data_IF_436683563828
#
_entry.id   IF_436683563828
#
_cell.length_a   1.000
_cell.length_b   1.000
_cell.length_c   1.000
_cell.angle_alpha   90.00
_cell.angle_beta   90.00
_cell.angle_gamma   90.00
#
_symmetry.space_group_name_H-M   'P 1'
#
loop_
_entity.id
_entity.type
_entity.pdbx_description
1 polymer ?
#
# COMPACT_ATOMS: atom_id res chain seq x y z
N UNK A 1 -28.93 4.02 0.58
CA UNK A 1 -29.87 3.50 1.88
C UNK A 1 -28.50 2.26 2.27
N UNK A 2 -28.70 2.04 3.76
CA UNK A 2 -27.55 1.29 4.43
C UNK A 2 -27.38 0.07 3.39
N UNK A 3 -26.51 -0.96 3.11
CA UNK A 3 -26.51 -2.52 2.84
C UNK A 3 -27.11 -3.20 3.62
N UNK A 4 -28.04 -3.89 3.34
CA UNK A 4 -28.62 -5.21 3.96
C UNK A 4 -27.81 -5.97 4.97
N UNK A 5 -26.60 -6.18 4.19
CA UNK A 5 -25.14 -6.99 5.34
C UNK A 5 -23.99 -5.81 5.07
N UNK A 6 -23.75 -5.66 5.58
CA UNK A 6 -22.69 -4.45 6.41
C UNK A 6 -21.18 -5.42 6.35
N UNK A 7 -21.47 -6.64 6.65
CA UNK A 7 -20.22 -7.44 7.12
C UNK A 7 -19.82 -8.09 5.08
N UNK A 8 -20.93 -8.29 4.43
CA UNK A 8 -20.17 -8.46 3.21
C UNK A 8 -19.67 -7.54 2.41
N UNK A 9 -20.42 -6.59 2.46
CA UNK A 9 -20.09 -5.25 1.79
C UNK A 9 -18.38 -4.54 2.26
N UNK A 10 -18.08 -4.72 3.31
CA UNK A 10 -16.76 -5.05 3.93
C UNK A 10 -15.69 -5.87 3.08
N UNK A 11 -16.55 -7.13 3.58
CA UNK A 11 -15.67 -8.46 2.72
C UNK A 11 -15.10 -7.93 1.12
N UNK A 12 -16.64 -7.64 0.33
CA UNK A 12 -16.05 -7.15 -0.98
C UNK A 12 -15.47 -5.72 -1.06
N UNK A 13 -15.16 -4.91 0.02
CA UNK A 13 -14.50 -3.97 -0.21
C UNK A 13 -12.96 -4.51 -0.01
N UNK A 14 -12.83 -4.94 0.53
CA UNK A 14 -11.03 -5.80 1.03
C UNK A 14 -10.58 -6.58 -0.02
N UNK A 15 -11.77 -6.95 -0.62
CA UNK A 15 -11.60 -8.11 -1.75
C UNK A 15 -11.28 -7.29 -3.07
N UNK A 16 -11.87 -6.32 -3.35
CA UNK A 16 -11.73 -5.35 -4.35
C UNK A 16 -10.35 -4.82 -4.34
N UNK A 17 -10.08 -4.25 -2.91
CA UNK A 17 -8.75 -3.85 -2.79
C UNK A 17 -7.55 -4.40 -2.67
N UNK A 18 -7.79 -5.90 -2.78
CA UNK A 18 -6.76 -6.92 -2.96
C UNK A 18 -6.30 -6.83 -4.48
N UNK A 19 -7.89 -7.29 -4.95
CA UNK A 19 -7.57 -7.45 -6.75
C UNK A 19 -7.12 -5.84 -7.63
N UNK A 20 -7.69 -5.04 -6.41
CA UNK A 20 -6.81 -3.75 -7.09
C UNK A 20 -5.40 -3.67 -7.20
N UNK A 21 -4.91 -4.11 -6.22
CA UNK A 21 -3.61 -3.51 -5.14
C UNK A 21 -2.37 -4.67 -6.45
N UNK A 22 -3.47 -6.24 -6.75
CA UNK A 22 -2.46 -7.13 -7.41
C UNK A 22 -2.84 -6.86 -9.23
N UNK A 23 -3.63 -5.98 -9.69
CA UNK A 23 -3.53 -5.59 -10.76
C UNK A 23 -2.70 -4.55 -11.20
N UNK A 24 -3.00 -3.62 -10.06
CA UNK A 24 -1.38 -2.35 -10.21
C UNK A 24 0.06 -3.55 -9.81
N UNK A 25 0.20 -4.40 -9.17
CA UNK A 25 1.35 -4.95 -9.16
C UNK A 25 1.67 -5.48 -10.50
N UNK A 26 0.99 -6.29 -11.13
CA UNK A 26 0.71 -6.55 -12.97
C UNK A 26 1.98 -5.83 -13.23
N UNK A 27 0.28 -4.79 -13.61
CA UNK A 27 0.98 -3.45 -14.29
C UNK A 27 2.84 -2.84 -14.48
N UNK A 28 3.06 -2.75 -12.95
CA UNK A 28 3.93 -2.26 -12.61
C UNK A 28 5.11 -3.72 -12.86
N UNK A 29 5.27 -4.53 -12.59
CA UNK A 29 6.16 -5.87 -13.05
C UNK A 29 6.45 -6.19 -13.97
N UNK A 30 5.05 -5.92 -15.01
CA UNK A 30 5.09 -5.93 -16.53
C UNK A 30 6.04 -5.10 -16.67
N UNK A 31 5.94 -3.59 -16.35
CA UNK A 31 6.73 -2.59 -17.28
C UNK A 31 8.53 -2.97 -16.66
N UNK A 32 8.91 -3.75 -15.64
CA UNK A 32 10.57 -3.71 -14.94
C UNK A 32 10.24 -5.10 -16.48
N UNK A 33 9.82 -6.15 -16.20
CA UNK A 33 10.13 -7.30 -17.33
C UNK A 33 10.16 -7.03 -18.80
N UNK A 34 9.74 -5.94 -19.44
CA UNK A 34 9.51 -5.29 -20.45
C UNK A 34 11.13 -4.91 -20.60
N UNK A 35 11.19 -3.66 -19.55
CA UNK A 35 12.82 -3.43 -19.84
C UNK A 35 14.03 -4.21 -19.68
N UNK A 36 13.44 -5.60 -19.01
CA UNK A 36 14.51 -6.48 -18.92
C UNK A 36 14.83 -7.13 -20.05
N UNK A 37 13.66 -7.37 -21.03
CA UNK A 37 13.51 -8.06 -21.86
C UNK A 37 14.31 -7.22 -23.05
N UNK A 38 14.01 -6.36 -23.19
CA UNK A 38 14.57 -4.85 -24.00
C UNK A 38 16.14 -4.98 -23.87
N UNK A 39 16.89 -5.23 -23.08
CA UNK A 39 17.94 -5.07 -22.51
C UNK A 39 18.91 -6.43 -23.08
N UNK A 40 17.91 -7.79 -22.52
CA UNK A 40 18.47 -8.95 -22.82
C UNK A 40 18.62 -9.37 -24.79
N UNK A 41 17.42 -8.86 -25.47
CA UNK A 41 17.72 -8.64 -26.79
C UNK A 41 18.76 -7.88 -27.47
N UNK A 42 19.48 -6.48 -26.79
CA UNK A 42 20.68 -5.47 -26.88
C UNK A 42 20.30 -4.55 -27.66
N UNK A 43 18.37 -4.12 -27.57
CA UNK A 43 18.02 -3.13 -28.48
C UNK A 43 18.51 -1.48 -27.25
N UNK A 44 19.72 -1.32 -27.45
CA UNK A 44 20.39 0.29 -26.65
C UNK A 44 18.99 0.95 -26.93
N UNK A 45 18.71 1.72 -27.87
CA UNK A 45 17.89 2.75 -28.71
C UNK A 45 16.31 2.89 -27.55
N UNK A 46 16.12 1.28 -27.88
CA UNK A 46 14.62 1.32 -27.47
C UNK A 46 14.56 1.51 -25.89
N UNK A 47 15.84 0.81 -25.39
CA UNK A 47 16.21 0.59 -23.88
C UNK A 47 16.22 2.03 -22.98
N UNK A 48 17.31 2.86 -24.13
CA UNK A 48 17.27 4.27 -23.15
C UNK A 48 15.44 4.94 -23.09
N UNK A 49 15.33 4.99 -24.16
CA UNK A 49 13.57 5.69 -24.23
C UNK A 49 12.56 4.83 -23.22
N UNK A 50 13.10 3.47 -23.04
CA UNK A 50 12.13 2.88 -21.95
C UNK A 50 12.81 3.23 -20.48
N UNK A 51 14.12 3.63 -20.05
CA UNK A 51 14.42 4.22 -18.93
C UNK A 51 13.87 5.25 -18.71
N UNK A 52 14.00 6.40 -20.00
CA UNK A 52 14.02 7.77 -19.35
C UNK A 52 12.55 8.00 -19.24
N UNK A 53 11.44 6.88 -19.69
CA UNK A 53 10.03 6.89 -19.70
C UNK A 53 9.60 6.55 -17.92
N UNK A 54 10.35 5.54 -17.66
CA UNK A 54 10.27 5.30 -16.13
C UNK A 54 11.02 5.22 -15.09
N UNK A 55 11.97 6.49 -15.59
CA UNK A 55 13.02 6.61 -14.26
C UNK A 55 13.81 5.40 -13.82
N UNK A 56 14.34 4.86 -15.17
CA UNK A 56 14.71 3.31 -14.49
C UNK A 56 16.21 3.16 -14.81
N UNK A 57 16.91 2.70 -14.03
CA UNK A 57 18.10 2.34 -14.42
C UNK A 57 18.63 0.45 -14.39
N UNK A 58 19.82 0.28 -15.32
CA UNK A 58 19.74 -1.25 -15.29
C UNK A 58 21.33 -0.77 -14.61
N UNK A 59 21.49 -2.33 -13.54
CA UNK A 59 21.95 -2.64 -12.58
C UNK A 59 22.84 -3.66 -12.61
N UNK A 60 24.05 -4.61 -12.91
CA UNK A 60 24.89 -5.21 -12.82
C UNK A 60 25.07 -5.76 -11.13
N UNK A 61 24.45 -6.71 -10.36
CA UNK A 61 24.63 -6.43 -9.10
C UNK A 61 25.88 -7.32 -8.72
N UNK A 62 25.94 -8.27 -9.91
CA UNK A 62 27.49 -8.95 -9.90
C UNK A 62 28.41 -7.92 -9.56
N UNK A 63 28.85 -7.04 -10.42
CA UNK A 63 29.82 -6.37 -10.34
C UNK A 63 29.65 -5.02 -9.89
N UNK A 64 28.61 -4.51 -9.10
CA UNK A 64 27.82 -3.60 -8.58
C UNK A 64 28.17 -2.05 -9.63
N UNK A 65 27.66 -2.41 -10.74
CA UNK A 65 28.10 -1.28 -11.74
C UNK A 65 26.90 -1.09 -12.37
N UNK A 66 26.00 0.23 -12.51
CA UNK A 66 25.52 0.88 -13.26
C UNK A 66 25.61 0.59 -14.91
N UNK A 67 24.83 -0.09 -15.49
CA UNK A 67 25.24 -0.20 -17.06
C UNK A 67 24.32 0.84 -18.01
N UNK A 68 23.02 1.34 -17.27
CA UNK A 68 22.50 2.03 -18.45
C UNK A 68 21.44 2.85 -17.60
N UNK A 69 21.29 4.10 -17.68
CA UNK A 69 19.56 5.02 -16.75
C UNK A 69 20.46 6.43 -15.74
N UNK A 70 19.57 6.51 -15.49
CA UNK A 70 19.89 8.10 -14.12
C UNK A 70 20.03 7.12 -13.01
N UNK A 71 21.30 6.43 -12.15
CA UNK A 71 21.19 5.94 -11.14
C UNK A 71 20.75 6.74 -9.42
N UNK A 72 20.43 8.25 -9.86
CA UNK A 72 20.42 9.17 -8.65
C UNK A 72 18.43 8.25 -8.40
N UNK A 73 18.91 8.26 -6.88
CA UNK A 73 17.47 7.96 -5.69
C UNK A 73 16.42 7.10 -6.13
N UNK A 74 17.19 5.51 -6.64
CA UNK A 74 16.43 4.65 -7.48
C UNK A 74 15.75 4.01 -5.96
N UNK A 75 14.42 3.95 -5.93
CA UNK A 75 13.86 3.31 -4.48
C UNK A 75 13.13 1.70 -4.60
N UNK A 76 13.12 1.28 -6.00
CA UNK A 76 12.88 -0.13 -5.63
C UNK A 76 13.43 -1.01 -6.70
N UNK A 77 13.83 -2.09 -6.66
CA UNK A 77 14.49 -2.87 -7.91
C UNK A 77 14.25 -3.95 -8.17
N UNK A 78 14.22 -4.58 -9.31
CA UNK A 78 13.63 -5.85 -10.18
C UNK A 78 13.97 -6.71 -10.43
N UNK A 79 14.42 -8.20 -10.61
CA UNK A 79 15.07 -9.12 -11.64
C UNK A 79 14.00 -10.01 -11.97
N UNK A 80 14.64 -10.43 -13.23
CA UNK A 80 13.31 -10.82 -13.78
C UNK A 80 12.94 -12.66 -13.28
N UNK A 81 13.91 -13.18 -12.95
CA UNK A 81 14.12 -14.43 -11.52
C UNK A 81 13.11 -14.53 -10.59
N UNK A 82 13.45 -13.54 -9.86
CA UNK A 82 13.14 -13.83 -9.08
C UNK A 82 12.12 -12.20 -8.03
N UNK A 83 11.74 -11.55 -8.89
CA UNK A 83 10.80 -10.46 -9.27
C UNK A 83 11.09 -9.16 -8.20
N UNK A 84 10.36 -9.02 -7.25
CA UNK A 84 11.48 -7.65 -6.48
C UNK A 84 12.18 -8.19 -5.72
N UNK A 85 13.30 -7.57 -5.60
CA UNK A 85 14.62 -8.13 -4.96
C UNK A 85 15.37 -6.54 -4.28
N UNK A 86 15.13 -6.96 -2.54
CA UNK A 86 15.56 -5.96 -1.18
C UNK A 86 17.11 -6.00 -1.74
N UNK A 87 17.44 -5.02 -1.02
CA UNK A 87 19.03 -4.40 -0.86
C UNK A 87 19.35 -5.55 0.56
N UNK A 88 20.68 -6.17 0.53
CA UNK A 88 21.64 -6.66 1.60
C UNK A 88 22.37 -5.94 1.85
N UNK A 89 21.64 -5.12 3.28
CA UNK A 89 21.98 -4.44 4.00
C UNK A 89 23.64 -4.75 4.71
N UNK A 90 23.70 -5.82 4.63
CA UNK A 90 25.16 -6.37 5.38
C UNK A 90 26.07 -6.65 4.16
N UNK A 91 26.00 -6.83 3.01
CA UNK A 91 26.74 -7.03 1.88
C UNK A 91 26.69 -5.59 1.54
N UNK A 92 25.88 -4.60 1.25
CA UNK A 92 25.84 -3.12 1.17
C UNK A 92 27.06 -2.22 1.84
N UNK A 93 26.72 -2.32 3.50
CA UNK A 93 28.02 -2.42 4.24
C UNK A 93 29.19 -2.53 3.85
N UNK A 94 29.25 -3.81 3.90
CA UNK A 94 30.53 -4.20 3.95
C UNK A 94 31.42 -3.35 2.31
N UNK A 95 30.44 -3.45 1.26
CA UNK A 95 31.11 -2.83 -0.30
C UNK A 95 31.11 -1.65 -0.28
N UNK A 96 30.09 -0.55 0.28
CA UNK A 96 30.20 0.43 0.28
C UNK A 96 29.13 1.04 -0.98
N UNK A 97 28.74 -0.26 -1.65
CA UNK A 97 28.01 -0.49 -3.09
C UNK A 97 26.68 -1.13 -2.54
N UNK A 98 25.51 -0.91 -3.60
CA UNK A 98 24.09 -1.46 -3.19
C UNK A 98 24.37 -2.84 -3.92
N UNK A 99 24.15 -3.72 -2.88
CA UNK A 99 23.94 -5.04 -3.22
C UNK A 99 22.24 -5.64 -2.85
N UNK A 100 22.14 -6.60 -4.07
CA UNK A 100 20.59 -6.67 -3.93
C UNK A 100 20.41 -8.41 -3.46
N UNK A 101 19.52 -9.14 -3.20
CA UNK A 101 19.29 -10.23 -3.30
C UNK A 101 18.73 -11.50 -3.81
N UNK A 102 19.86 -11.13 -5.11
CA UNK A 102 19.21 -11.74 -6.44
C UNK A 102 20.20 -12.86 -6.90
N UNK A 103 19.51 -14.33 -7.23
CA UNK A 103 20.66 -14.75 -8.07
C UNK A 103 21.90 -15.24 -8.82
N UNK A 104 22.73 -15.85 -8.05
CA UNK A 104 24.29 -15.27 -8.51
C UNK A 104 24.04 -15.76 -10.42
N UNK A 105 23.28 -16.62 -11.19
CA UNK A 105 23.54 -16.69 -12.61
C UNK A 105 22.63 -16.08 -13.47
N UNK A 106 21.70 -14.86 -11.95
CA UNK A 106 20.81 -13.59 -13.03
C UNK A 106 20.60 -12.89 -11.87
N UNK A 107 22.39 -11.53 -12.39
CA UNK A 107 22.38 -10.83 -11.50
C UNK A 107 22.04 -8.87 -11.72
N UNK A 108 21.15 -9.29 -13.36
CA UNK A 108 20.53 -8.24 -13.70
C UNK A 108 19.16 -7.42 -12.72
N UNK A 109 19.39 -6.47 -12.63
CA UNK A 109 18.12 -5.70 -12.00
C UNK A 109 18.09 -4.48 -12.88
N UNK A 110 16.69 -4.18 -12.99
CA UNK A 110 16.12 -3.14 -13.11
C UNK A 110 15.46 -2.29 -11.78
N UNK A 111 16.22 -0.92 -11.51
CA UNK A 111 15.99 -0.26 -10.92
C UNK A 111 15.33 1.11 -10.93
N UNK A 112 14.20 1.37 -10.25
CA UNK A 112 13.31 2.24 -10.58
C UNK A 112 13.14 3.16 -9.65
N UNK A 113 12.51 4.74 -9.73
CA UNK A 113 11.94 5.36 -8.69
C UNK A 113 10.19 5.12 -8.36
N UNK A 114 10.06 4.54 -9.13
CA UNK A 114 8.56 3.92 -9.03
C UNK A 114 8.42 3.20 -7.55
N UNK A 115 7.86 4.21 -6.51
CA UNK A 115 7.71 3.33 -5.47
C UNK A 115 6.94 2.52 -5.17
N UNK A 116 5.57 2.18 -6.28
CA UNK A 116 4.46 1.81 -6.72
C UNK A 116 5.03 -0.04 -7.07
N UNK A 117 6.29 -0.44 -7.03
CA UNK A 117 7.01 -1.53 -7.70
C UNK A 117 6.59 -1.95 -6.20
N UNK A 118 7.64 -1.70 -5.01
CA UNK A 118 7.67 -1.99 -4.37
C UNK A 118 6.30 -1.81 -3.11
N UNK A 119 5.51 -0.89 -2.70
CA UNK A 119 4.77 -0.83 -2.11
C UNK A 119 3.50 -1.72 -2.36
N UNK A 120 3.01 -1.96 -3.43
CA UNK A 120 1.78 -2.94 -3.48
C UNK A 120 2.07 -4.34 -3.05
N UNK A 121 3.50 -4.67 -3.42
CA UNK A 121 3.59 -6.28 -3.15
C UNK A 121 4.34 -6.51 -1.50
N UNK A 122 4.37 -5.20 -0.90
CA UNK A 122 4.51 -4.97 0.24
C UNK A 122 3.01 -5.15 1.34
N UNK A 123 2.05 -4.15 0.80
CA UNK A 123 0.93 -3.97 0.71
C UNK A 123 0.19 -5.87 0.88
N UNK A 124 0.16 -6.37 -0.13
CA UNK A 124 0.15 -7.73 -0.71
C UNK A 124 0.71 -8.84 0.84
N UNK A 125 2.00 -8.87 0.82
CA UNK A 125 2.76 -9.42 1.64
C UNK A 125 1.99 -9.45 3.22
N UNK A 126 1.91 -7.82 3.86
CA UNK A 126 0.74 -7.86 4.73
C UNK A 126 -0.38 -8.33 4.48
N UNK A 127 -1.11 -8.33 3.70
CA UNK A 127 -2.66 -8.84 3.70
C UNK A 127 -2.62 -10.40 3.11
N UNK A 128 -1.75 -10.91 2.81
CA UNK A 128 -1.44 -12.74 2.97
C UNK A 128 -1.46 -12.97 4.35
N UNK A 129 -0.88 -12.35 5.29
CA UNK A 129 -1.12 -12.39 6.94
C UNK A 129 -1.82 -12.73 7.93
N UNK A 130 -3.17 -11.78 6.87
CA UNK A 130 -4.52 -11.75 7.50
C UNK A 130 -5.21 -13.02 6.73
N UNK A 131 -4.61 -14.22 5.49
CA UNK A 131 -5.42 -14.90 5.49
C UNK A 131 -4.64 -16.62 6.47
N UNK A 132 -5.70 -17.49 6.80
CA UNK A 132 -5.36 -18.53 7.30
C UNK A 132 -4.52 -19.28 6.69
N UNK A 133 -4.82 -19.52 5.30
CA UNK A 133 -3.68 -20.30 4.47
C UNK A 133 -3.10 -19.08 3.56
N UNK A 134 -2.02 -19.62 3.29
CA UNK A 134 -0.94 -18.64 2.73
C UNK A 134 -1.00 -18.20 0.90
N UNK A 135 -1.98 -18.69 1.12
CA UNK A 135 -2.55 -18.53 -0.79
C UNK A 135 -3.53 -16.87 -0.39
N UNK A 136 -3.78 -16.49 -1.60
CA UNK A 136 -4.71 -15.91 -1.52
C UNK A 136 -6.42 -15.52 -1.29
N UNK A 137 -7.01 -16.45 -0.41
CA UNK A 137 -8.26 -17.43 -0.44
C UNK A 137 -8.34 -16.64 1.06
N UNK A 138 -8.95 -15.10 0.99
CA UNK A 138 -9.65 -14.58 1.92
C UNK A 138 -10.86 -15.36 2.71
N UNK A 139 -11.34 -16.17 2.21
CA UNK A 139 -12.81 -16.79 2.53
C UNK A 139 -12.72 -16.46 4.07
N UNK A 140 -11.65 -16.95 4.55
CA UNK A 140 -12.10 -17.35 5.82
C UNK A 140 -11.64 -15.97 6.52
N UNK A 141 -11.36 -14.44 6.17
CA UNK A 141 -10.43 -13.65 6.64
C UNK A 141 -11.44 -13.15 7.84
N UNK A 142 -12.82 -13.14 7.43
CA UNK A 142 -14.19 -12.68 7.91
C UNK A 142 -14.45 -13.57 8.96
N UNK A 143 -14.04 -14.63 9.10
CA UNK A 143 -15.10 -15.79 9.60
C UNK A 143 -15.54 -15.08 11.37
N UNK A 144 -14.07 -14.97 11.43
CA UNK A 144 -13.95 -14.77 13.35
C UNK A 144 -13.64 -13.39 13.20
N UNK A 145 -14.28 -12.26 12.23
CA UNK A 145 -14.11 -10.88 12.83
C UNK A 145 -15.32 -10.56 13.03
N UNK A 146 -15.36 -9.83 14.29
CA UNK A 146 -16.64 -9.50 14.88
C UNK A 146 -16.32 -7.86 13.82
N UNK A 147 -18.02 -7.55 13.47
CA UNK A 147 -17.55 -6.01 12.22
C UNK A 147 -17.79 -5.28 13.20
N UNK A 148 -16.62 -3.56 12.88
CA UNK A 148 -16.52 -2.85 14.12
C UNK A 148 -17.66 -1.80 13.70
N UNK A 149 -17.95 -1.02 15.11
CA UNK A 149 -18.75 -0.01 14.86
C UNK A 149 -18.08 1.20 14.04
N UNK A 150 -18.86 1.29 13.14
CA UNK A 150 -18.36 2.48 11.48
C UNK A 150 -19.41 3.93 12.51
N UNK A 151 -18.69 4.83 12.32
CA UNK A 151 -19.02 5.99 12.51
C UNK A 151 -18.56 6.81 11.64
N UNK A 152 -19.15 7.58 10.79
CA UNK A 152 -18.69 8.25 9.85
C UNK A 152 -18.88 9.82 10.34
N UNK A 153 -17.79 10.98 10.68
CA UNK A 153 -17.74 12.27 11.12
C UNK A 153 -17.92 12.82 9.49
N UNK A 154 -18.90 13.61 9.31
CA UNK A 154 -19.03 14.61 8.05
C UNK A 154 -18.28 15.88 8.42
N UNK A 155 -17.08 16.49 8.04
CA UNK A 155 -16.52 17.60 7.67
C UNK A 155 -15.40 17.80 8.14
N UNK A 156 -14.81 19.30 7.67
CA UNK A 156 -13.06 19.29 7.86
C UNK A 156 -12.99 20.00 9.46
N UNK A 157 -12.35 18.69 10.53
CA UNK A 157 -11.52 19.64 11.35
C UNK A 157 -10.36 19.88 10.11
N UNK A 158 -9.83 20.52 10.40
CA UNK A 158 -8.61 20.96 9.38
C UNK A 158 -7.67 19.96 10.40
N UNK A 159 -6.57 19.62 9.56
CA UNK A 159 -5.59 18.18 9.76
C UNK A 159 -5.12 19.24 11.09
N UNK A 160 -5.13 20.59 11.24
CA UNK A 160 -4.37 21.24 12.49
C UNK A 160 -5.53 21.43 13.74
N UNK A 161 -6.48 21.25 13.03
CA UNK A 161 -7.66 20.99 14.60
C UNK A 161 -7.88 19.83 15.50
N UNK A 162 -7.61 19.09 14.51
CA UNK A 162 -7.59 17.12 14.98
C UNK A 162 -5.99 16.94 15.70
N UNK A 163 -4.96 17.19 14.99
CA UNK A 163 -3.68 17.19 15.40
C UNK A 163 -3.54 18.59 17.09
N UNK A 164 -4.00 19.40 17.12
CA UNK A 164 -4.20 20.17 18.52
C UNK A 164 -5.04 19.75 19.54
N UNK A 165 -6.47 19.10 18.88
CA UNK A 165 -7.08 18.50 19.70
C UNK A 165 -6.44 16.77 20.27
N UNK A 166 -5.47 16.48 19.43
CA UNK A 166 -5.14 15.15 19.54
C UNK A 166 -3.43 15.51 20.35
N UNK A 167 -2.84 16.45 20.43
CA UNK A 167 -1.88 17.05 20.83
C UNK A 167 -1.91 17.34 22.39
N UNK A 168 -2.63 17.76 22.58
CA UNK A 168 -3.68 18.26 23.96
C UNK A 168 -3.79 16.81 24.66
N UNK A 169 -4.03 15.49 24.07
CA UNK A 169 -4.39 14.45 24.71
C UNK A 169 -3.42 13.30 24.93
N UNK A 170 -2.41 13.16 24.05
CA UNK A 170 -1.74 12.04 23.64
C UNK A 170 -0.04 12.63 23.74
N UNK A 171 0.29 14.19 23.44
CA UNK A 171 1.56 14.27 23.93
C UNK A 171 2.78 14.01 22.99
N UNK A 172 3.75 13.73 23.55
CA UNK A 172 5.09 12.88 22.94
C UNK A 172 4.64 11.58 21.97
N UNK A 173 3.57 10.99 22.91
CA UNK A 173 2.96 9.51 22.12
C UNK A 173 2.44 10.10 20.70
N UNK A 174 1.93 10.84 19.78
CA UNK A 174 1.65 11.38 19.05
C UNK A 174 2.40 10.82 17.79
N UNK A 175 3.71 10.93 17.91
CA UNK A 175 4.37 10.30 16.46
C UNK A 175 4.42 8.79 16.65
N UNK A 176 4.39 7.80 17.16
CA UNK A 176 4.41 6.48 17.83
C UNK A 176 2.83 5.84 17.23
N UNK A 177 1.70 6.86 17.50
CA UNK A 177 0.07 6.77 17.20
C UNK A 177 -0.47 7.18 16.11
N UNK A 178 0.33 8.25 15.49
CA UNK A 178 -0.16 8.65 13.95
C UNK A 178 0.50 7.95 13.07
N UNK A 179 0.23 7.51 11.75
CA UNK A 179 1.08 7.24 10.65
C UNK A 179 0.06 7.11 9.46
N UNK A 180 0.48 7.51 8.47
CA UNK A 180 0.01 7.72 7.18
C UNK A 180 -0.76 5.96 6.78
N UNK A 181 -1.96 6.15 6.07
CA UNK A 181 -2.51 4.64 5.56
C UNK A 181 -1.62 3.41 4.69
N UNK A 182 -0.79 4.45 3.81
CA UNK A 182 0.10 3.43 3.37
C UNK A 182 1.46 2.75 3.90
N UNK A 183 1.78 3.29 5.45
CA UNK A 183 2.58 3.31 6.31
C UNK A 183 2.10 2.17 6.94
N UNK A 184 0.81 1.87 7.41
CA UNK A 184 0.27 1.11 7.99
C UNK A 184 0.20 -0.27 7.54
N UNK A 185 -0.57 -0.11 6.00
CA UNK A 185 -0.80 -1.47 5.37
C UNK A 185 0.96 -1.62 4.99
N UNK A 186 1.66 -1.18 5.06
CA UNK A 186 2.68 -1.91 4.83
C UNK A 186 3.68 -2.52 5.66
N UNK A 187 3.81 -2.02 7.12
CA UNK A 187 4.34 -2.38 8.08
C UNK A 187 3.66 -2.96 9.27
N UNK A 188 2.14 -2.58 9.42
CA UNK A 188 1.34 -3.12 10.07
C UNK A 188 1.40 -2.33 11.58
N UNK A 189 0.75 -3.04 12.74
CA UNK A 189 0.96 -2.12 13.62
C UNK A 189 2.15 -3.07 14.26
N UNK A 190 3.21 -1.99 15.45
CA UNK A 190 3.53 -2.47 16.45
C UNK A 190 2.41 -4.07 17.57
N UNK A 191 2.70 -4.06 18.23
CA UNK A 191 2.07 -5.62 18.75
C UNK A 191 1.26 -5.31 20.11
N UNK A 192 1.16 -3.81 20.05
CA UNK A 192 -0.55 -3.67 20.69
C UNK A 192 -1.89 -3.73 19.26
N UNK A 193 -2.98 -4.60 20.33
CA UNK A 193 -4.25 -4.43 19.46
C UNK A 193 -4.97 -2.83 19.93
N UNK A 194 -5.62 -2.07 18.55
CA UNK A 194 -6.03 -1.04 18.56
C UNK A 194 -7.43 -1.08 18.37
N UNK A 195 -8.09 -0.85 19.62
CA UNK A 195 -9.31 -0.94 19.79
C UNK A 195 -10.26 -0.37 19.04
N UNK A 196 -9.64 0.94 18.80
CA UNK A 196 -10.44 2.06 17.76
C UNK A 196 -9.52 2.73 17.01
N UNK A 197 -9.87 2.94 15.69
CA UNK A 197 -9.16 3.62 15.13
C UNK A 197 -9.65 4.99 14.56
N UNK A 198 -8.84 5.87 14.34
CA UNK A 198 -9.48 7.41 13.47
C UNK A 198 -8.79 7.39 12.50
N UNK A 199 -9.49 7.83 11.60
CA UNK A 199 -8.77 7.76 9.53
C UNK A 199 -9.57 9.00 9.38
N UNK A 200 -8.72 10.04 9.32
CA UNK A 200 -8.56 10.71 8.85
C UNK A 200 -8.71 11.15 7.21
N UNK A 201 -9.17 11.68 6.30
CA UNK A 201 -9.82 11.89 5.06
C UNK A 201 -9.98 10.53 4.56
N UNK A 202 -10.89 9.73 5.44
CA UNK A 202 -11.02 8.59 5.09
C UNK A 202 -12.09 8.62 3.78
N UNK A 203 -12.60 9.20 2.86
CA UNK A 203 -13.67 9.59 1.47
C UNK A 203 -12.60 9.33 0.27
N UNK A 204 -11.32 9.82 0.30
CA UNK A 204 -9.58 9.76 -0.43
C UNK A 204 -9.31 8.02 -0.15
N UNK A 205 -9.44 7.56 0.74
CA UNK A 205 -8.94 6.38 0.53
C UNK A 205 -10.38 5.36 -0.18
N UNK A 206 -9.51 4.33 -0.52
CA UNK A 206 -10.64 3.12 -0.92
C UNK A 206 -11.04 2.61 0.05
N UNK A 207 -11.92 1.95 0.13
CA UNK A 207 -13.09 1.45 1.40
C UNK A 207 -11.81 0.31 2.11
N UNK A 208 -12.27 -0.57 0.85
CA UNK A 208 -11.17 -1.55 1.30
C UNK A 208 -9.69 -1.50 1.90
N UNK A 209 -9.00 -0.47 1.40
CA UNK A 209 -7.71 -0.16 2.41
C UNK A 209 -7.88 0.29 3.73
N UNK A 210 -9.25 0.79 4.19
CA UNK A 210 -9.71 1.00 5.72
C UNK A 210 -9.85 -0.06 6.36
N UNK A 211 -10.47 -1.48 5.39
CA UNK A 211 -10.57 -2.01 5.82
C UNK A 211 -9.86 -3.55 6.80
N UNK A 212 -8.47 -3.25 5.47
CA UNK A 212 -7.25 -4.02 5.78
C UNK A 212 -6.51 -3.50 7.03
N UNK A 213 -6.90 -1.35 7.13
CA UNK A 213 -6.15 -1.78 8.32
C UNK A 213 -6.97 -2.05 9.74
N UNK A 214 -8.07 -1.89 9.77
CA UNK A 214 -8.93 -2.46 10.82
C UNK A 214 -8.85 -3.94 11.17
N UNK A 215 -8.37 -4.90 10.57
CA UNK A 215 -8.36 -6.11 10.48
C UNK A 215 -7.11 -6.13 10.91
N UNK A 216 -5.79 -5.34 10.54
CA UNK A 216 -4.30 -5.26 10.92
C UNK A 216 -4.47 -5.10 12.51
N UNK A 217 -5.48 -3.96 13.07
CA UNK A 217 -5.19 -3.46 14.16
C UNK A 217 -6.23 -4.22 15.10
N UNK A 218 -7.04 -4.99 14.97
CA UNK A 218 -8.12 -6.11 15.26
C UNK A 218 -9.41 -4.98 15.95
N UNK A 219 -9.60 -4.01 15.12
CA UNK A 219 -10.41 -2.74 15.18
C UNK A 219 -11.43 -3.14 15.85
N UNK A 220 -12.05 -2.79 16.75
CA UNK A 220 -13.85 -2.86 17.42
C UNK A 220 -14.37 -1.38 16.54
N UNK A 221 -14.01 -0.20 17.09
CA UNK A 221 -14.64 0.53 16.11
C UNK A 221 -13.48 1.37 15.27
N UNK A 222 -14.23 2.04 14.13
CA UNK A 222 -13.76 2.95 13.23
C UNK A 222 -14.17 4.41 13.07
N UNK A 223 -13.56 5.28 13.63
CA UNK A 223 -14.07 6.87 13.26
C UNK A 223 -13.53 7.43 11.80
N UNK A 224 -14.48 7.39 11.11
CA UNK A 224 -14.05 7.84 9.63
C UNK A 224 -14.19 9.33 9.76
N UNK A 225 -12.89 10.07 9.19
CA UNK A 225 -13.49 11.91 9.15
C UNK A 225 -13.36 11.82 7.53
N UNK A 226 -14.05 13.04 7.05
CA UNK A 226 -14.35 13.43 5.84
C UNK A 226 -15.20 14.01 5.46
N UNK A 227 -14.99 15.26 4.55
CA UNK A 227 -15.82 16.04 3.77
C UNK A 227 -16.65 15.03 2.85
N UNK A 228 -17.70 15.01 2.67
CA UNK A 228 -19.00 14.40 1.65
C UNK A 228 -18.76 15.11 0.56
N UNK A 229 -18.15 16.76 0.39
CA UNK A 229 -18.35 17.55 -0.52
C UNK A 229 -16.71 18.11 -1.81
N UNK A 230 -15.70 16.82 -0.61
CA UNK A 230 -14.88 16.95 -1.27
C UNK A 230 -14.52 15.90 -2.44
N UNK A 231 -13.10 15.85 -3.02
CA UNK A 231 -12.95 14.85 -3.93
C UNK A 231 -12.88 13.35 -3.20
N UNK A 232 -13.92 12.35 -3.52
CA UNK A 232 -13.39 11.13 -3.48
C UNK A 232 -12.36 10.49 -3.70
N UNK A 233 -12.18 8.89 -3.40
CA UNK A 233 -11.21 8.14 -3.80
C UNK A 233 -11.36 8.15 -5.70
N UNK A 234 -10.18 8.83 -5.92
CA UNK A 234 -10.27 8.79 -7.75
C UNK A 234 -9.44 7.12 -7.87
N UNK A 235 -10.11 6.32 -9.03
CA UNK A 235 -9.24 5.29 -9.44
C UNK A 235 -8.26 6.08 -10.48
N UNK A 236 -7.38 6.21 -10.34
CA UNK A 236 -6.21 6.80 -11.36
C UNK A 236 -5.49 5.47 -12.66
N UNK A 237 -5.83 4.25 -11.69
CA UNK A 237 -5.22 3.11 -12.95
C UNK A 237 -6.60 2.85 -13.74
N UNK A 238 -7.70 2.45 -13.44
CA UNK A 238 -9.28 2.12 -14.13
C UNK A 238 -8.85 1.09 -14.47
N UNK A 239 -8.42 0.38 -13.91
CA UNK A 239 -8.13 -1.37 -14.25
C UNK A 239 -8.93 -2.42 -14.56
N UNK A 240 -10.22 -2.24 -13.82
CA UNK A 240 -11.57 -2.87 -13.58
C UNK A 240 -12.53 -1.69 -12.86
N UNK A 241 -13.74 -1.97 -13.49
CA UNK A 241 -15.17 -0.91 -12.77
C UNK A 241 -15.16 -1.30 -10.88
N UNK A 242 -15.04 -0.35 -10.56
CA UNK A 242 -14.87 -0.47 -8.57
C UNK A 242 -16.73 -0.65 -7.98
N UNK A 243 -17.30 -1.25 -7.15
CA UNK A 243 -17.99 -0.68 -6.89
C UNK A 243 -18.42 -0.95 -5.03
N UNK A 244 -16.81 -1.53 -4.60
CA UNK A 244 -17.46 -1.52 -3.09
C UNK A 244 -15.88 -0.11 -2.55
N UNK A 245 -16.06 1.31 -3.43
CA UNK A 245 -15.22 1.75 -3.19
C UNK A 245 -15.44 2.97 -1.65
N UNK A 246 -16.73 3.01 -1.36
CA UNK A 246 -16.70 3.79 -0.76
C UNK A 246 -17.46 3.48 0.67
N UNK A 247 -17.27 3.97 2.07
CA UNK A 247 -17.56 3.74 3.30
C UNK A 247 -18.86 4.11 3.53
N UNK A 248 -19.58 5.22 2.35
CA UNK A 248 -20.71 5.47 3.00
C UNK A 248 -21.89 4.43 3.02
N UNK A 249 -22.08 3.75 2.36
CA UNK A 249 -22.93 2.69 2.72
C UNK A 249 -23.25 1.39 3.51
N UNK A 250 -22.05 1.89 4.48
CA UNK A 250 -22.68 1.03 5.98
C UNK A 250 -22.43 2.19 7.09
N UNK A 251 -21.36 3.26 6.82
CA UNK A 251 -21.49 4.29 7.53
C UNK A 251 -22.39 5.06 8.45
N UNK A 252 -22.74 5.03 10.05
CA UNK A 252 -23.29 5.79 10.10
C UNK A 252 -23.19 7.23 10.08
N UNK A 253 -23.76 8.30 10.18
CA UNK A 253 -23.25 9.56 9.17
C UNK A 253 -23.53 10.57 10.66
N UNK A 254 -22.46 11.13 11.70
CA UNK A 254 -22.56 12.02 12.65
C UNK A 254 -21.83 13.48 12.45
N UNK A 255 -22.60 14.63 12.77
CA UNK A 255 -21.71 15.94 12.93
C UNK A 255 -20.67 16.20 13.88
N UNK A 256 -20.39 15.02 15.22
CA UNK A 256 -20.36 15.08 16.40
C UNK A 256 -19.24 14.70 16.46
N UNK A 257 -18.08 14.80 16.48
CA UNK A 257 -16.42 13.85 16.58
C UNK A 257 -16.15 12.93 17.66
N UNK A 258 -16.72 13.35 18.82
CA UNK A 258 -16.38 12.92 20.17
C UNK A 258 -17.68 12.95 20.88
N UNK A 259 -18.57 11.73 21.19
CA UNK A 259 -19.38 11.83 22.20
C UNK A 259 -18.61 12.12 23.42
N UNK A 260 -19.04 13.21 24.53
CA UNK A 260 -18.39 13.77 25.80
C UNK A 260 -18.38 12.75 26.75
#
# INVERSE_FOLDING_TARGET
MPVENPKDHMRNAFLEFAALTIAIQDVTQTMCKNILHIYKKGDIEQLKRKLEENEGTIYNNKSSQYILGDARQNMAAYNDTCGLVYLDEQATKITGKAKYKTPENDPIVVMTRDTKVALEERILRTMRKLSKENDQDYSETFTDWETPKITWINGVPGSEDLKRKLANRIGAEATTRVRTMASILVNGFKEHTHNRLLIDEAMMNHFGAIITAALLAKAKELLLIGDINQIPHIDRHNVFPMSYEKPNAVAKVSRELLRS
#
